data_IF_688748087084
#
_entry.id   IF_688748087084
#
_cell.length_a   1.000
_cell.length_b   1.000
_cell.length_c   1.000
_cell.angle_alpha   90.00
_cell.angle_beta   90.00
_cell.angle_gamma   90.00
#
_symmetry.space_group_name_H-M   'P 1'
#
loop_
_entity.id
_entity.type
_entity.pdbx_description
1 polymer ?
#
# COMPACT_ATOMS: atom_id res chain seq x y z
N UNK A 1 42.19 -0.46 12.02
CA UNK A 1 41.70 0.56 10.51
C UNK A 1 40.74 0.58 9.64
N UNK A 2 39.86 0.69 9.29
CA UNK A 2 39.23 0.83 7.57
C UNK A 2 39.43 0.61 6.38
N UNK A 3 40.04 -0.24 5.89
CA UNK A 3 40.81 -0.18 4.70
C UNK A 3 39.99 1.12 3.72
N UNK A 4 40.57 1.62 2.66
CA UNK A 4 40.03 2.97 1.78
C UNK A 4 39.15 2.29 0.76
N UNK A 5 38.87 0.52 0.12
CA UNK A 5 38.47 -0.28 0.00
C UNK A 5 36.39 -0.16 0.29
N UNK A 6 36.40 0.09 1.55
CA UNK A 6 35.78 -0.62 2.51
C UNK A 6 34.99 0.91 2.87
N UNK A 7 35.70 2.08 2.90
CA UNK A 7 35.03 3.02 2.92
C UNK A 7 34.48 3.73 1.32
N UNK A 8 35.60 3.29 0.58
CA UNK A 8 34.57 3.49 -0.71
C UNK A 8 33.03 2.56 -1.49
N UNK A 9 33.28 1.41 -0.55
CA UNK A 9 31.88 0.31 -0.81
C UNK A 9 30.48 0.91 0.11
N UNK A 10 31.06 1.94 1.41
CA UNK A 10 30.30 2.22 1.73
C UNK A 10 29.91 3.90 1.31
N UNK A 11 30.38 4.39 0.93
CA UNK A 11 29.96 5.36 -0.01
C UNK A 11 29.35 5.84 -1.18
N UNK A 12 29.66 4.46 -2.12
CA UNK A 12 28.65 3.86 -3.29
C UNK A 12 27.35 3.70 -2.90
N UNK A 13 27.48 2.53 -1.71
CA UNK A 13 26.13 2.28 -1.06
C UNK A 13 25.57 2.98 -0.59
N UNK A 14 25.51 4.54 0.06
CA UNK A 14 24.57 5.82 0.68
C UNK A 14 24.42 6.33 -0.48
N UNK A 15 24.87 6.34 -1.74
CA UNK A 15 24.80 7.28 -3.23
C UNK A 15 23.72 6.05 -3.89
N UNK A 16 23.62 4.92 -3.85
CA UNK A 16 22.87 4.03 -4.35
C UNK A 16 21.28 4.58 -3.66
N UNK A 17 21.31 4.20 -2.32
CA UNK A 17 20.03 4.36 -1.16
C UNK A 17 19.80 5.67 -1.61
N UNK A 18 20.54 6.76 -1.53
CA UNK A 18 20.21 7.99 -1.90
C UNK A 18 19.41 8.39 -3.16
N UNK A 19 19.75 7.59 -4.22
CA UNK A 19 19.18 8.01 -6.29
C UNK A 19 18.02 6.86 -5.37
N UNK A 20 17.69 5.97 -5.23
CA UNK A 20 16.53 4.91 -5.01
C UNK A 20 15.58 5.95 -3.79
N UNK A 21 16.17 6.39 -3.07
CA UNK A 21 14.89 7.80 -1.89
C UNK A 21 14.71 8.47 -2.50
N UNK A 22 15.54 9.16 -4.13
CA UNK A 22 15.00 10.55 -4.63
C UNK A 22 13.69 9.78 -5.76
N UNK A 23 14.42 8.54 -6.61
CA UNK A 23 13.68 8.03 -7.06
C UNK A 23 12.18 7.64 -6.74
N UNK A 24 11.87 7.14 -5.72
CA UNK A 24 10.74 7.11 -5.07
C UNK A 24 9.84 7.98 -4.81
N UNK A 25 10.69 9.20 -4.06
CA UNK A 25 10.14 10.63 -4.03
C UNK A 25 9.48 11.14 -4.97
N UNK A 26 10.27 10.97 -6.33
CA UNK A 26 9.57 11.28 -7.68
C UNK A 26 8.57 10.74 -7.99
N UNK A 27 8.72 9.53 -7.93
CA UNK A 27 7.26 8.72 -8.55
C UNK A 27 6.09 8.62 -7.34
N UNK A 28 6.56 9.24 -6.21
CA UNK A 28 5.03 9.43 -5.40
C UNK A 28 4.70 10.88 -5.61
N UNK A 29 5.56 12.06 -6.17
CA UNK A 29 5.25 13.14 -6.51
C UNK A 29 4.78 13.78 -8.21
N UNK A 30 4.89 12.55 -9.02
CA UNK A 30 4.59 12.61 -10.14
C UNK A 30 3.96 11.12 -10.73
N UNK A 31 3.61 10.53 -9.96
CA UNK A 31 2.84 9.09 -10.31
C UNK A 31 1.57 9.55 -10.66
N UNK A 32 0.80 10.64 -9.58
CA UNK A 32 -1.11 10.79 -9.68
C UNK A 32 -1.01 11.32 -10.85
N UNK A 33 -0.09 11.95 -11.40
CA UNK A 33 -0.21 13.12 -12.76
C UNK A 33 -0.51 11.96 -14.10
N UNK A 34 0.35 11.03 -14.26
CA UNK A 34 0.16 10.08 -15.52
C UNK A 34 -0.91 9.26 -15.30
N UNK A 35 -1.36 8.60 -14.43
CA UNK A 35 -2.48 7.67 -14.56
C UNK A 35 -3.73 8.27 -14.00
N UNK A 36 -4.14 9.52 -13.92
CA UNK A 36 -5.23 10.23 -13.30
C UNK A 36 -6.84 9.63 -14.03
N UNK A 37 -6.93 9.17 -15.05
CA UNK A 37 -8.46 8.58 -15.78
C UNK A 37 -8.81 7.53 -15.10
N UNK A 38 -8.33 5.91 -15.05
CA UNK A 38 -9.09 5.01 -13.88
C UNK A 38 -8.52 5.07 -12.51
N UNK A 39 -7.72 5.82 -11.83
CA UNK A 39 -7.31 5.57 -10.76
C UNK A 39 -8.56 6.78 -9.74
N UNK A 40 -9.05 7.88 -10.13
CA UNK A 40 -10.18 8.53 -9.55
C UNK A 40 -11.56 8.34 -9.98
N UNK A 41 -11.93 7.07 -10.18
CA UNK A 41 -13.05 6.60 -10.21
C UNK A 41 -13.84 6.60 -8.63
N UNK A 42 -14.71 7.28 -8.54
CA UNK A 42 -15.58 7.68 -7.27
C UNK A 42 -16.26 6.70 -6.77
N UNK A 43 -16.52 6.35 -5.66
CA UNK A 43 -17.27 5.11 -5.42
C UNK A 43 -18.26 5.46 -4.65
N UNK A 44 -19.44 5.72 -5.74
CA UNK A 44 -20.86 6.37 -5.59
C UNK A 44 -22.06 5.67 -4.37
N UNK A 45 -21.56 4.10 -4.50
CA UNK A 45 -22.30 3.19 -3.74
C UNK A 45 -21.78 2.29 -3.82
N UNK A 46 -22.48 1.23 -2.69
CA UNK A 46 -21.90 -0.59 -2.42
C UNK A 46 -21.54 -1.53 -3.76
N UNK A 47 -22.25 -1.12 -4.75
CA UNK A 47 -22.57 -1.25 -6.19
C UNK A 47 -20.88 -1.78 -6.97
N UNK A 48 -20.35 -0.29 -6.68
CA UNK A 48 -19.40 0.26 -7.65
C UNK A 48 -17.78 -0.18 -6.55
N UNK A 49 -17.91 -0.10 -5.46
CA UNK A 49 -17.28 -0.54 -4.38
C UNK A 49 -17.04 -2.13 -4.52
N UNK A 50 -18.22 -2.70 -4.49
CA UNK A 50 -18.35 -4.58 -5.07
C UNK A 50 -17.61 -4.95 -6.00
N UNK A 51 -17.92 -3.96 -7.56
CA UNK A 51 -17.66 -4.18 -8.39
C UNK A 51 -15.76 -4.27 -8.63
N UNK A 52 -15.70 -2.40 -8.25
CA UNK A 52 -14.06 -2.49 -8.07
C UNK A 52 -13.11 -3.42 -7.37
N UNK A 53 -13.73 -3.85 -6.01
CA UNK A 53 -13.06 -4.74 -4.89
C UNK A 53 -12.81 -6.23 -6.20
N UNK A 54 -13.53 -6.35 -6.56
CA UNK A 54 -13.68 -8.00 -8.01
C UNK A 54 -12.69 -7.71 -8.92
N UNK A 55 -12.35 -6.47 -9.69
CA UNK A 55 -11.68 -5.93 -10.49
C UNK A 55 -10.63 -6.04 -9.80
N UNK A 56 -10.17 -5.51 -8.67
CA UNK A 56 -8.53 -5.47 -8.25
C UNK A 56 -7.81 -6.42 -6.85
N UNK A 57 -9.07 -6.98 -6.71
CA UNK A 57 -8.77 -8.22 -5.95
C UNK A 57 -7.48 -9.03 -6.77
N UNK A 58 -8.32 -9.68 -7.82
CA UNK A 58 -6.95 -10.37 -8.32
C UNK A 58 -5.33 -9.75 -9.14
N UNK A 59 -5.73 -8.79 -9.21
CA UNK A 59 -4.45 -8.21 -9.27
C UNK A 59 -3.38 -8.25 -8.05
N UNK A 60 -3.92 -7.59 -6.95
CA UNK A 60 -3.40 -7.48 -6.08
C UNK A 60 -2.87 -8.92 -5.61
N UNK A 61 -3.69 -10.05 -5.74
CA UNK A 61 -3.52 -11.55 -5.36
C UNK A 61 -2.23 -12.09 -6.27
N UNK A 62 -1.63 -11.89 -7.39
CA UNK A 62 -1.03 -12.31 -8.11
C UNK A 62 -0.05 -13.35 -7.95
N UNK A 63 0.41 -13.21 -6.29
CA UNK A 63 1.22 -14.49 -5.50
C UNK A 63 0.74 -15.21 -4.33
N UNK A 64 -0.60 -14.68 -3.57
CA UNK A 64 -1.04 -14.74 -2.34
C UNK A 64 -2.43 -15.39 -2.78
N UNK A 65 -2.84 -16.66 -1.04
CA UNK A 65 -3.56 -16.90 -1.00
C UNK A 65 -4.89 -16.21 -0.91
N UNK A 66 -5.97 -16.83 -1.37
CA UNK A 66 -7.54 -16.11 -0.90
C UNK A 66 -8.08 -15.80 0.13
N UNK A 67 -8.76 -14.08 -0.01
CA UNK A 67 -8.62 -13.95 1.52
C UNK A 67 -9.85 -13.43 1.49
N UNK A 68 -10.65 -13.54 2.44
CA UNK A 68 -12.21 -12.80 2.57
C UNK A 68 -12.15 -11.65 2.80
N UNK A 69 -12.16 -10.16 2.15
CA UNK A 69 -12.03 -8.81 2.04
C UNK A 69 -13.50 -8.49 2.17
N UNK A 70 -14.33 -8.11 3.65
CA UNK A 70 -15.65 -7.55 4.53
C UNK A 70 -15.12 -5.98 4.01
N UNK A 71 -16.14 -5.38 3.47
CA UNK A 71 -16.36 -4.02 4.36
C UNK A 71 -17.22 -3.40 4.71
N UNK A 72 -17.28 -1.96 4.78
CA UNK A 72 -18.16 -0.80 5.81
C UNK A 72 -17.76 0.15 5.34
N UNK A 73 -18.71 1.42 5.79
CA UNK A 73 -19.12 2.71 5.28
C UNK A 73 -18.93 3.07 7.08
N UNK A 74 -18.13 3.99 7.34
CA UNK A 74 -17.54 4.43 8.82
C UNK A 74 -16.56 5.16 8.94
N UNK A 75 -16.54 6.46 9.55
CA UNK A 75 -15.39 6.55 10.10
C UNK A 75 -14.48 6.36 10.84
N UNK A 76 -12.97 6.25 10.51
CA UNK A 76 -12.30 5.98 11.24
C UNK A 76 -11.34 6.95 12.07
N UNK A 77 -11.10 6.49 13.69
CA UNK A 77 -10.26 7.70 14.30
C UNK A 77 -8.85 8.55 13.01
N UNK A 78 -8.82 9.28 13.71
CA UNK A 78 -7.45 9.57 12.93
C UNK A 78 -6.40 8.90 13.38
N UNK A 79 -5.39 8.65 12.31
CA UNK A 79 -4.69 7.54 12.37
C UNK A 79 -4.80 5.94 12.77
N UNK A 80 -5.78 5.44 12.76
CA UNK A 80 -6.51 4.36 12.36
C UNK A 80 -6.35 3.41 11.46
N UNK A 81 -5.49 2.75 11.01
CA UNK A 81 -6.18 2.00 9.92
C UNK A 81 -6.97 1.44 8.97
N UNK A 82 -7.16 1.92 8.16
CA UNK A 82 -8.00 1.71 6.58
C UNK A 82 -8.73 0.67 6.14
N UNK A 83 -7.70 -0.78 6.91
CA UNK A 83 -8.06 -1.70 6.66
C UNK A 83 -7.54 -2.71 7.95
N UNK A 84 -8.00 -3.56 8.23
CA UNK A 84 -7.54 -4.77 9.74
C UNK A 84 -7.77 -5.73 9.10
N UNK A 85 -6.72 -7.10 9.37
CA UNK A 85 -6.78 -8.27 9.50
C UNK A 85 -8.25 -8.32 11.12
N UNK A 86 -9.12 -9.39 10.59
CA UNK A 86 -10.04 -9.72 11.76
C UNK A 86 -10.16 -11.03 12.45
N UNK A 87 -10.02 -12.24 11.38
CA UNK A 87 -9.34 -13.80 11.28
C UNK A 87 -8.59 -13.56 10.80
N UNK A 88 -8.13 -14.99 10.88
CA UNK A 88 -7.06 -15.66 10.04
C UNK A 88 -7.19 -15.56 8.56
N UNK A 89 -8.46 -15.85 7.96
CA UNK A 89 -8.40 -15.36 6.95
C UNK A 89 -9.60 -14.43 6.43
N UNK A 90 -9.98 -13.47 7.54
CA UNK A 90 -10.85 -12.16 6.90
C UNK A 90 -10.01 -11.28 7.28
N UNK A 91 -10.65 -10.30 6.20
CA UNK A 91 -9.69 -8.78 6.50
C UNK A 91 -11.48 -8.19 6.64
N UNK A 92 -10.78 -6.41 6.67
CA UNK A 92 -12.01 -5.80 6.90
C UNK A 92 -10.92 -4.40 6.30
N UNK A 93 -11.82 -3.63 5.17
CA UNK A 93 -11.94 -2.20 4.46
C UNK A 93 -13.13 -1.79 5.12
N UNK A 94 -12.87 -0.21 6.16
CA UNK A 94 -13.12 0.64 6.11
C UNK A 94 -12.74 1.83 5.70
N UNK A 95 -14.26 2.33 4.64
CA UNK A 95 -14.51 3.47 4.00
C UNK A 95 -14.77 4.95 4.52
N UNK A 96 -13.97 5.51 5.27
CA UNK A 96 -15.00 6.79 5.42
C UNK A 96 -14.27 7.44 3.95
N UNK A 97 -16.00 8.89 4.20
CA UNK A 97 -15.58 9.84 2.94
C UNK A 97 -16.03 9.54 1.53
N UNK A 98 -15.76 10.22 0.84
CA UNK A 98 -15.60 9.88 -0.71
C UNK A 98 -14.01 8.84 -0.46
N UNK A 99 -14.34 7.96 -1.16
CA UNK A 99 -13.05 7.19 -1.35
C UNK A 99 -13.46 6.64 -3.08
N UNK A 100 -12.19 6.81 -3.49
CA UNK A 100 -11.96 6.03 -5.05
C UNK A 100 -11.63 4.68 -5.58
N UNK A 101 -10.83 4.16 -6.33
CA UNK A 101 -10.57 2.90 -7.02
C UNK A 101 -9.29 2.91 -6.10
N UNK A 102 -7.95 4.04 -6.50
CA UNK A 102 -6.74 4.49 -5.83
C UNK A 102 -7.04 3.82 -4.33
N UNK A 103 -7.95 4.45 -3.15
CA UNK A 103 -8.03 4.03 -1.83
C UNK A 103 -8.28 2.99 -1.80
N UNK A 104 -9.14 1.82 -2.76
CA UNK A 104 -9.05 0.30 -2.48
C UNK A 104 -7.85 -0.35 -3.22
N UNK A 105 -7.25 -0.44 -3.99
CA UNK A 105 -6.28 -0.64 -4.52
C UNK A 105 -5.26 0.11 -3.40
N UNK A 106 -4.84 0.79 -2.98
CA UNK A 106 -4.00 0.55 -1.20
C UNK A 106 -3.96 -0.25 -0.42
N UNK A 107 -5.90 -0.31 -0.17
CA UNK A 107 -6.20 -0.95 0.92
C UNK A 107 -5.58 -2.81 0.52
N UNK A 108 -6.41 -3.10 -0.37
CA UNK A 108 -6.13 -4.07 -0.96
C UNK A 108 -4.51 -4.52 -1.12
N UNK A 109 -3.66 -3.61 -0.97
CA UNK A 109 -2.16 -4.26 -1.30
C UNK A 109 -1.41 -4.16 0.44
N UNK A 110 -2.62 -3.18 1.36
CA UNK A 110 -1.98 -3.54 2.58
C UNK A 110 -2.71 -5.19 3.57
N UNK A 111 -3.48 -5.21 2.69
CA UNK A 111 -4.07 -6.86 2.98
C UNK A 111 -3.12 -8.18 2.52
N UNK A 112 -2.79 -8.03 1.15
CA UNK A 112 -2.21 -8.81 0.22
C UNK A 112 -0.53 -8.66 0.29
N UNK A 113 -0.20 -7.69 0.83
CA UNK A 113 0.95 -7.62 0.99
C UNK A 113 1.74 -8.16 2.53
N UNK A 114 0.42 -8.77 3.37
CA UNK A 114 0.79 -9.08 4.63
C UNK A 114 1.31 -8.05 5.83
N UNK A 115 0.36 -6.96 5.43
CA UNK A 115 1.04 -5.81 6.55
C UNK A 115 -0.21 -5.93 7.39
N UNK A 116 -1.28 -6.13 6.86
CA UNK A 116 -2.41 -6.26 8.07
C UNK A 116 -1.99 -7.42 9.58
N UNK A 117 -1.22 -8.55 8.94
CA UNK A 117 -0.86 -9.84 9.33
C UNK A 117 -0.04 -9.08 10.44
N UNK A 118 0.98 -8.70 9.97
CA UNK A 118 1.99 -8.20 10.92
C UNK A 118 1.58 -7.21 12.02
N UNK A 119 0.57 -6.20 11.76
CA UNK A 119 0.28 -5.70 12.33
C UNK A 119 -0.90 -6.39 13.66
N UNK A 120 -1.36 -7.10 13.33
CA UNK A 120 -2.49 -7.89 14.13
C UNK A 120 -1.60 -8.74 15.05
N UNK A 121 -0.36 -9.37 14.35
CA UNK A 121 0.58 -9.84 15.40
C UNK A 121 1.15 -9.50 16.41
N UNK A 122 1.05 -8.11 17.24
CA UNK A 122 1.33 -7.05 17.35
C UNK A 122 2.97 -7.02 16.91
N UNK A 123 3.60 -7.16 15.89
CA UNK A 123 5.34 -6.94 15.79
C UNK A 123 5.45 -5.42 15.98
N UNK A 124 6.65 -4.97 16.04
CA UNK A 124 7.23 -4.25 16.33
C UNK A 124 7.65 -3.24 14.84
N UNK A 125 6.75 -2.98 14.68
CA UNK A 125 7.32 -1.84 13.27
C UNK A 125 7.84 -0.36 13.56
N UNK A 126 9.05 -0.54 13.10
CA UNK A 126 9.99 0.92 13.06
C UNK A 126 8.93 1.97 12.28
N UNK A 127 9.24 3.32 12.66
CA UNK A 127 8.52 4.35 11.56
C UNK A 127 9.07 4.41 10.59
N UNK A 128 10.68 3.90 9.76
CA UNK A 128 11.00 3.43 8.95
C UNK A 128 10.27 2.77 7.97
N UNK A 129 10.04 1.09 8.79
CA UNK A 129 9.33 0.40 7.76
C UNK A 129 7.46 0.89 7.45
N UNK A 130 6.96 1.60 8.55
CA UNK A 130 5.61 2.20 8.51
C UNK A 130 5.65 3.38 7.17
N UNK A 131 6.38 4.09 6.90
CA UNK A 131 6.74 4.87 6.19
C UNK A 131 7.09 4.27 4.36
N UNK A 132 7.75 3.45 4.22
CA UNK A 132 8.28 2.50 3.04
C UNK A 132 7.26 1.75 3.07
N UNK A 133 6.13 0.95 3.52
CA UNK A 133 4.93 0.38 3.09
C UNK A 133 4.00 1.08 2.42
N UNK A 134 3.81 2.63 3.61
CA UNK A 134 2.55 3.26 2.99
C UNK A 134 2.93 3.90 1.43
N UNK A 135 4.41 4.44 1.50
CA UNK A 135 4.76 4.57 0.21
C UNK A 135 4.72 3.69 -1.01
N UNK A 136 4.88 2.04 -0.75
CA UNK A 136 4.86 1.14 -1.64
C UNK A 136 3.52 0.86 -2.02
N UNK A 137 2.03 0.70 -0.87
CA UNK A 137 1.15 0.89 -1.05
C UNK A 137 0.40 2.01 -2.19
N UNK A 138 0.83 2.85 -1.97
CA UNK A 138 0.83 4.29 -3.05
C UNK A 138 1.42 4.26 -4.32
N UNK A 139 2.62 3.61 -4.27
CA UNK A 139 3.34 3.08 -5.71
C UNK A 139 2.15 2.36 -6.49
N UNK A 140 1.64 1.06 -5.88
CA UNK A 140 1.22 -0.19 -6.12
C UNK A 140 -0.32 0.63 -6.76
N UNK A 141 -0.85 1.60 -5.88
CA UNK A 141 -2.12 1.67 -6.30
C UNK A 141 -2.06 2.65 -7.53
N UNK A 142 -1.17 3.80 -7.04
CA UNK A 142 -0.94 4.53 -8.63
C UNK A 142 -0.40 3.90 -9.78
N UNK A 143 0.40 2.68 -10.02
CA UNK A 143 1.01 2.52 -11.16
C UNK A 143 0.59 0.98 -11.22
N UNK A 144 -0.33 0.41 -10.52
CA UNK A 144 -0.48 -1.09 -10.83
C UNK A 144 0.77 -2.30 -10.09
N UNK A 145 1.87 -1.64 -9.63
CA UNK A 145 2.99 -2.15 -9.68
C UNK A 145 2.67 -3.20 -9.16
N UNK A 146 3.30 -4.66 -9.82
CA UNK A 146 2.60 -5.93 -9.34
C UNK A 146 3.41 -6.38 -8.27
N UNK A 147 2.74 -7.17 -7.52
CA UNK A 147 3.47 -7.79 -6.25
C UNK A 147 3.38 -9.47 -6.81
#
# INVERSE_FOLDING_TARGET
MISAESRFKKYLQSRKKLIAGIGVVLACLFGPAVYRENFSEEIKNTSDLIRIVKEEEPRARKNSASRHIYWRYGKTPWGTAASAKISEEDYMIILDGRRNRTTICHELYHIYGGHCDKAFEKGDWTTADKIKNEITANLYAWYGLRL
#
